data_IF_152078657938
#
_entry.id   IF_152078657938
#
_cell.length_a   1.000
_cell.length_b   1.000
_cell.length_c   1.000
_cell.angle_alpha   90.00
_cell.angle_beta   90.00
_cell.angle_gamma   90.00
#
_symmetry.space_group_name_H-M   'P 1'
#
loop_
_entity.id
_entity.type
_entity.pdbx_description
1 polymer ?
#
# COMPACT_ATOMS: atom_id res chain seq x y z
N UNK A 1 -1.50 -15.13 -8.52
CA UNK A 1 -0.44 -14.56 -7.77
C UNK A 1 0.67 -14.10 -8.44
N UNK A 2 0.99 -14.73 -9.90
CA UNK A 2 1.58 -13.67 -11.00
C UNK A 2 1.80 -12.55 -11.56
N UNK A 3 0.31 -12.49 -11.75
CA UNK A 3 -0.06 -11.37 -12.57
C UNK A 3 -0.86 -10.20 -11.56
N UNK A 4 -0.57 -10.31 -10.73
CA UNK A 4 -0.26 -8.45 -9.67
C UNK A 4 0.83 -8.17 -9.84
N UNK A 5 1.74 -9.26 -9.30
CA UNK A 5 2.98 -8.54 -9.23
C UNK A 5 3.76 -8.25 -10.95
N UNK A 6 3.31 -8.62 -11.94
CA UNK A 6 3.20 -7.86 -13.57
C UNK A 6 2.28 -6.56 -13.44
N UNK A 7 1.09 -6.42 -12.75
CA UNK A 7 0.54 -4.88 -12.68
C UNK A 7 0.91 -3.77 -11.96
N UNK A 8 1.71 -4.25 -10.93
CA UNK A 8 2.24 -3.43 -9.77
C UNK A 8 3.84 -2.84 -10.51
N UNK A 9 4.28 -3.72 -11.22
CA UNK A 9 5.71 -2.98 -11.97
C UNK A 9 5.39 -1.63 -13.06
N UNK A 10 3.98 -1.39 -13.58
CA UNK A 10 3.81 -0.57 -14.26
C UNK A 10 3.32 0.80 -13.46
N UNK A 11 3.70 1.12 -12.15
CA UNK A 11 3.07 2.04 -12.27
C UNK A 11 4.35 3.28 -12.53
N UNK A 12 4.32 3.78 -13.50
CA UNK A 12 4.95 4.86 -14.44
C UNK A 12 6.35 4.50 -14.84
N UNK A 13 7.13 4.69 -15.73
CA UNK A 13 8.46 4.43 -16.38
C UNK A 13 9.06 4.95 -15.25
N UNK A 14 10.05 4.89 -14.77
CA UNK A 14 10.72 5.62 -13.32
C UNK A 14 11.17 6.81 -13.87
N UNK A 15 11.05 8.06 -13.13
CA UNK A 15 11.87 9.18 -13.85
C UNK A 15 12.82 9.53 -14.00
N UNK A 16 14.02 8.41 -13.78
CA UNK A 16 15.24 8.46 -14.35
C UNK A 16 15.31 8.09 -15.74
N UNK A 17 14.23 7.15 -16.21
CA UNK A 17 14.52 7.12 -17.84
C UNK A 17 14.52 8.57 -18.45
N UNK A 18 13.26 9.55 -17.99
CA UNK A 18 13.34 10.65 -18.66
C UNK A 18 14.44 11.28 -18.76
N UNK A 19 15.02 11.62 -17.27
CA UNK A 19 15.62 12.60 -16.75
C UNK A 19 17.46 11.64 -17.50
N UNK A 20 17.45 10.76 -17.69
CA UNK A 20 18.71 10.36 -18.85
C UNK A 20 18.60 10.69 -19.97
N UNK A 21 17.48 11.13 -20.85
CA UNK A 21 17.21 11.32 -21.92
C UNK A 21 17.87 13.23 -21.73
N UNK A 22 18.11 13.54 -20.70
CA UNK A 22 18.91 14.86 -20.47
C UNK A 22 20.09 15.07 -21.34
N UNK A 23 21.15 13.81 -21.17
CA UNK A 23 22.05 13.22 -21.53
C UNK A 23 22.00 13.49 -22.95
N UNK A 24 21.16 12.97 -23.91
CA UNK A 24 21.08 13.41 -25.05
C UNK A 24 21.33 14.66 -25.68
N UNK A 25 21.48 15.58 -24.75
CA UNK A 25 22.13 16.65 -25.42
C UNK A 25 23.71 16.58 -25.73
N UNK A 26 24.46 16.20 -25.37
CA UNK A 26 25.34 16.23 -25.36
C UNK A 26 26.04 15.39 -26.98
N UNK A 27 24.93 14.81 -27.63
CA UNK A 27 24.70 14.05 -28.68
C UNK A 27 25.04 15.13 -30.15
N UNK A 28 24.32 16.46 -29.23
CA UNK A 28 24.11 17.81 -30.69
C UNK A 28 25.60 18.39 -30.01
N UNK A 29 26.62 18.14 -29.42
CA UNK A 29 27.63 18.92 -28.94
C UNK A 29 28.33 19.43 -29.61
N UNK A 30 28.57 18.63 -30.99
CA UNK A 30 29.61 18.62 -32.13
C UNK A 30 29.24 19.97 -32.97
N UNK A 31 28.08 20.08 -32.60
CA UNK A 31 27.37 21.07 -34.11
C UNK A 31 27.52 22.30 -33.89
N UNK A 32 28.15 22.73 -32.35
CA UNK A 32 28.43 23.68 -31.99
C UNK A 32 30.20 24.18 -32.11
N UNK A 33 30.78 23.24 -32.60
CA UNK A 33 31.97 23.66 -32.96
C UNK A 33 32.72 23.50 -34.39
N UNK A 34 31.25 23.27 -34.89
CA UNK A 34 31.31 23.37 -36.80
C UNK A 34 31.28 24.78 -37.12
N UNK A 35 32.50 25.44 -37.63
CA UNK A 35 32.31 26.79 -38.13
C UNK A 35 31.07 26.99 -38.99
N UNK A 36 30.72 26.12 -40.04
CA UNK A 36 29.40 26.28 -40.59
C UNK A 36 28.66 24.72 -40.96
N UNK A 37 27.53 24.52 -40.15
CA UNK A 37 27.05 23.38 -40.15
C UNK A 37 25.77 23.49 -41.37
N UNK A 38 26.25 22.52 -42.12
CA UNK A 38 25.38 22.14 -43.53
C UNK A 38 23.93 21.48 -42.80
N UNK A 39 22.87 21.87 -43.74
CA UNK A 39 21.92 21.24 -43.21
C UNK A 39 21.58 19.50 -43.11
N UNK A 40 22.25 18.81 -43.76
CA UNK A 40 22.52 17.65 -44.20
C UNK A 40 23.33 17.06 -43.40
N UNK A 41 24.14 17.73 -42.32
CA UNK A 41 24.35 17.54 -40.79
C UNK A 41 23.31 17.46 -39.77
N UNK A 42 22.52 18.79 -39.86
CA UNK A 42 21.85 18.44 -38.80
C UNK A 42 20.54 17.65 -38.68
N UNK A 43 20.01 17.47 -40.13
CA UNK A 43 18.56 16.31 -40.54
C UNK A 43 19.83 14.81 -40.29
N UNK A 44 20.47 14.26 -40.25
CA UNK A 44 21.71 13.02 -39.53
C UNK A 44 21.28 13.35 -38.15
N UNK A 45 21.76 14.23 -37.19
CA UNK A 45 21.57 14.36 -36.16
C UNK A 45 20.12 14.14 -35.57
N UNK A 46 19.51 14.64 -35.83
CA UNK A 46 18.07 14.46 -35.71
C UNK A 46 17.83 12.87 -35.92
N UNK A 47 17.97 12.85 -37.09
CA UNK A 47 17.66 11.17 -37.71
C UNK A 47 17.79 10.42 -36.74
N UNK A 48 19.12 11.12 -36.40
CA UNK A 48 20.61 9.63 -35.10
C UNK A 48 19.60 10.17 -33.91
N UNK A 49 18.81 11.02 -33.44
CA UNK A 49 18.19 11.14 -32.27
C UNK A 49 17.15 10.52 -31.85
N UNK A 50 16.58 10.57 -33.39
CA UNK A 50 14.74 10.08 -33.13
C UNK A 50 15.27 8.26 -33.14
N UNK A 51 15.81 7.73 -34.08
CA UNK A 51 16.05 6.34 -34.02
C UNK A 51 16.54 5.68 -32.82
N UNK A 52 17.60 6.32 -31.89
CA UNK A 52 17.71 6.80 -30.41
C UNK A 52 16.70 6.29 -29.69
N UNK A 53 15.99 7.42 -29.70
CA UNK A 53 14.80 7.43 -28.83
C UNK A 53 14.08 6.32 -28.98
N UNK A 54 13.48 5.94 -30.42
CA UNK A 54 13.14 4.52 -30.82
C UNK A 54 13.56 3.57 -29.99
N UNK A 55 15.04 3.48 -30.14
CA UNK A 55 15.75 1.86 -29.52
C UNK A 55 15.78 2.14 -28.10
N UNK A 56 16.12 3.46 -27.34
CA UNK A 56 15.83 3.70 -26.39
C UNK A 56 14.67 2.95 -25.50
N UNK A 57 13.81 3.72 -25.97
CA UNK A 57 12.14 3.06 -25.43
C UNK A 57 12.04 1.78 -25.61
N UNK A 58 12.01 1.19 -26.67
CA UNK A 58 12.02 -0.31 -27.32
C UNK A 58 13.04 -1.32 -26.49
N UNK A 59 14.04 -0.69 -25.75
CA UNK A 59 14.42 -1.52 -24.59
C UNK A 59 14.18 -1.92 -23.78
N UNK A 60 13.09 -0.59 -23.04
CA UNK A 60 12.67 -0.58 -22.00
C UNK A 60 11.45 -1.43 -21.67
N UNK A 61 10.67 -1.11 -22.62
CA UNK A 61 9.82 -1.94 -22.59
C UNK A 61 9.45 -3.17 -23.63
N UNK A 62 10.72 -3.71 -23.74
CA UNK A 62 11.41 -5.30 -24.20
C UNK A 62 11.32 -5.99 -23.02
N UNK A 63 10.42 -7.02 -22.95
CA UNK A 63 10.39 -8.07 -22.26
C UNK A 63 10.95 -9.46 -22.05
N UNK A 64 11.91 -9.48 -23.46
CA UNK A 64 12.66 -10.56 -23.21
C UNK A 64 14.65 -9.97 -23.09
N UNK A 65 15.19 -10.81 -22.43
CA UNK A 65 16.91 -10.23 -22.17
C UNK A 65 17.31 -10.32 -23.39
N UNK A 66 17.00 -11.22 -24.62
CA UNK A 66 17.94 -11.08 -25.89
C UNK A 66 17.56 -9.98 -26.39
N UNK A 67 16.31 -9.46 -26.83
CA UNK A 67 15.88 -8.48 -27.41
C UNK A 67 16.34 -7.36 -26.89
N UNK A 68 16.64 -7.25 -25.50
CA UNK A 68 17.39 -6.17 -24.76
C UNK A 68 18.88 -6.12 -25.13
N UNK A 69 19.38 -7.14 -25.37
CA UNK A 69 20.72 -6.87 -25.48
C UNK A 69 20.81 -6.53 -27.11
N UNK A 70 20.36 -7.53 -27.82
CA UNK A 70 20.23 -6.59 -29.12
C UNK A 70 19.86 -5.27 -29.39
N UNK A 71 19.32 -4.38 -28.71
CA UNK A 71 18.73 -3.39 -28.59
C UNK A 71 19.76 -2.22 -27.96
N UNK A 72 20.96 -3.02 -27.12
CA UNK A 72 21.74 -2.40 -26.59
C UNK A 72 23.00 -2.43 -27.77
N UNK A 73 22.97 -3.45 -27.85
CA UNK A 73 24.09 -3.67 -29.49
C UNK A 73 23.90 -2.37 -30.58
N UNK A 74 22.52 -2.34 -31.16
CA UNK A 74 21.72 -1.84 -32.36
C UNK A 74 22.23 0.21 -31.69
N UNK A 75 22.13 0.35 -30.24
CA UNK A 75 22.62 1.64 -29.87
C UNK A 75 24.06 2.05 -29.92
N UNK A 76 24.56 0.94 -29.52
CA UNK A 76 26.43 1.24 -29.86
C UNK A 76 26.54 1.13 -30.93
N UNK A 77 26.03 0.24 -31.99
CA UNK A 77 26.44 0.61 -33.51
C UNK A 77 26.00 1.80 -34.48
N UNK A 78 25.00 2.60 -33.61
CA UNK A 78 24.47 4.05 -34.18
C UNK A 78 25.17 4.95 -33.58
N UNK A 79 26.09 4.42 -32.52
CA UNK A 79 27.30 5.21 -31.54
C UNK A 79 28.20 5.53 -32.96
N UNK A 80 29.17 4.12 -32.94
CA UNK A 80 29.98 4.02 -33.65
C UNK A 80 29.78 4.64 -35.45
N UNK A 81 29.03 4.38 -35.76
CA UNK A 81 28.18 4.83 -37.23
C UNK A 81 28.23 6.51 -37.25
N UNK A 82 27.66 7.25 -36.03
CA UNK A 82 27.78 8.78 -35.39
C UNK A 82 29.02 9.50 -35.43
N UNK A 83 30.01 8.57 -35.16
CA UNK A 83 31.33 8.74 -34.40
C UNK A 83 32.25 9.48 -35.95
N UNK A 84 32.04 9.49 -36.75
CA UNK A 84 32.85 10.65 -37.75
C UNK A 84 32.30 12.31 -38.18
N UNK A 85 31.07 12.08 -37.25
CA UNK A 85 30.31 13.85 -36.91
C UNK A 85 30.42 13.99 -35.57
N UNK A 86 31.25 13.24 -34.46
CA UNK A 86 31.44 13.81 -32.79
C UNK A 86 30.33 12.91 -32.29
N UNK A 87 29.03 12.46 -32.78
CA UNK A 87 27.82 12.14 -32.42
C UNK A 87 28.28 10.74 -31.13
N UNK A 88 29.15 10.09 -31.87
CA UNK A 88 28.60 8.77 -31.26
C UNK A 88 29.23 8.57 -29.59
N UNK A 89 30.00 9.40 -28.80
CA UNK A 89 30.26 9.10 -27.51
C UNK A 89 28.82 9.08 -26.90
N UNK A 90 28.32 9.88 -26.97
CA UNK A 90 26.46 9.99 -26.21
C UNK A 90 26.33 8.77 -26.13
N UNK A 91 25.81 8.32 -27.38
CA UNK A 91 25.41 6.86 -27.81
C UNK A 91 25.86 5.38 -26.98
N UNK A 92 27.14 6.07 -27.03
CA UNK A 92 27.81 4.80 -27.25
C UNK A 92 27.83 4.44 -25.05
N UNK A 93 28.00 5.75 -24.70
CA UNK A 93 27.54 6.10 -22.97
C UNK A 93 26.30 5.16 -22.66
N UNK A 94 24.71 5.67 -23.20
CA UNK A 94 23.81 4.68 -23.44
C UNK A 94 23.90 3.61 -23.63
N UNK A 95 24.73 2.41 -24.16
CA UNK A 95 25.02 1.57 -24.27
C UNK A 95 24.96 1.10 -22.94
N UNK A 96 26.02 1.77 -22.79
CA UNK A 96 26.77 1.08 -21.52
C UNK A 96 25.85 1.24 -20.23
N UNK A 97 25.22 1.78 -19.67
CA UNK A 97 24.07 2.15 -19.25
C UNK A 97 23.23 0.89 -19.62
N UNK A 98 22.46 1.07 -20.92
CA UNK A 98 21.28 -0.55 -20.87
C UNK A 98 21.69 -1.61 -20.95
N UNK A 99 23.39 -2.02 -21.31
CA UNK A 99 24.02 -3.38 -20.70
C UNK A 99 24.11 -3.75 -19.45
N UNK A 100 24.51 -2.85 -18.66
CA UNK A 100 24.69 -2.19 -17.35
C UNK A 100 23.24 -2.79 -16.48
N UNK A 101 22.02 -2.05 -16.70
CA UNK A 101 20.67 -2.20 -16.55
C UNK A 101 20.55 -3.95 -17.02
N UNK A 102 20.57 -4.31 -18.22
CA UNK A 102 20.08 -5.93 -18.50
C UNK A 102 20.70 -6.84 -17.83
N UNK A 103 22.56 -6.55 -17.82
CA UNK A 103 23.02 -7.69 -17.38
C UNK A 103 24.03 -7.87 -16.57
N UNK A 104 23.82 -9.14 -15.80
CA UNK A 104 24.83 -9.05 -14.50
C UNK A 104 26.13 -8.48 -14.59
N UNK A 105 27.15 -8.20 -13.43
CA UNK A 105 27.65 -7.23 -13.93
C UNK A 105 29.09 -8.11 -14.33
N UNK A 106 29.09 -9.39 -14.34
CA UNK A 106 29.90 -9.99 -14.40
C UNK A 106 30.05 -10.84 -16.30
N UNK A 107 29.03 -10.35 -17.21
CA UNK A 107 28.81 -9.90 -18.47
C UNK A 107 28.58 -9.07 -18.83
N UNK A 108 27.85 -7.71 -18.06
CA UNK A 108 28.24 -6.19 -18.41
C UNK A 108 29.02 -5.81 -18.69
N UNK A 109 30.19 -5.71 -18.05
CA UNK A 109 31.50 -5.46 -17.89
C UNK A 109 32.65 -5.66 -19.15
N UNK A 110 32.31 -6.63 -19.41
CA UNK A 110 33.69 -7.37 -20.66
C UNK A 110 32.38 -6.71 -22.04
N UNK A 111 31.62 -6.76 -21.69
CA UNK A 111 30.58 -6.14 -23.16
C UNK A 111 30.76 -4.72 -23.19
N UNK A 112 31.29 -4.13 -21.93
CA UNK A 112 30.93 -2.58 -21.92
C UNK A 112 32.57 -2.00 -21.67
N UNK A 113 33.46 -2.86 -21.73
CA UNK A 113 34.89 -3.02 -22.12
C UNK A 113 35.00 -2.81 -23.02
N UNK A 114 34.70 -4.31 -23.93
CA UNK A 114 34.60 -4.20 -25.56
C UNK A 114 33.76 -3.20 -26.20
N UNK A 115 33.06 -2.90 -25.90
CA UNK A 115 32.28 -1.14 -26.93
C UNK A 115 33.14 -0.42 -26.67
N UNK A 116 33.96 0.20 -25.34
CA UNK A 116 34.74 1.20 -24.90
C UNK A 116 36.31 1.25 -26.07
N UNK A 117 36.50 -0.10 -25.91
CA UNK A 117 37.80 -0.47 -26.86
C UNK A 117 37.60 -0.38 -28.14
N UNK A 118 36.66 -0.64 -28.72
CA UNK A 118 36.27 -0.18 -30.28
C UNK A 118 36.02 1.50 -30.25
N UNK A 119 35.33 2.26 -29.27
CA UNK A 119 34.94 3.62 -29.28
C UNK A 119 36.43 4.44 -29.42
N UNK A 120 37.37 3.71 -28.27
CA UNK A 120 38.84 4.57 -28.30
C UNK A 120 39.40 4.36 -30.07
N UNK A 121 39.45 3.14 -30.57
CA UNK A 121 39.78 2.86 -32.06
C UNK A 121 38.89 4.23 -33.11
N UNK A 122 38.02 3.98 -33.18
CA UNK A 122 36.95 5.08 -33.71
C UNK A 122 37.72 6.49 -33.50
N UNK A 123 37.45 6.74 -31.71
CA UNK A 123 38.05 8.33 -31.32
C UNK A 123 39.25 8.62 -31.90
N UNK A 124 40.49 7.81 -32.04
CA UNK A 124 42.23 7.83 -32.52
C UNK A 124 41.63 8.45 -34.24
N UNK A 125 41.36 7.37 -34.68
CA UNK A 125 40.67 7.41 -36.22
C UNK A 125 40.27 8.50 -36.56
N UNK A 126 39.28 9.14 -35.97
CA UNK A 126 38.22 10.35 -36.72
C UNK A 126 38.06 11.52 -36.11
N UNK A 127 38.91 11.82 -35.17
CA UNK A 127 39.21 12.80 -33.86
C UNK A 127 40.48 12.95 -33.87
N UNK A 128 41.00 13.86 -34.61
CA UNK A 128 42.60 14.24 -34.53
C UNK A 128 43.23 14.92 -33.23
N UNK A 129 43.76 14.91 -32.78
CA UNK A 129 44.38 15.34 -31.58
C UNK A 129 44.51 16.71 -31.03
N UNK A 130 44.38 17.38 -32.79
CA UNK A 130 43.83 19.23 -32.43
C UNK A 130 42.65 19.39 -32.76
N UNK A 131 42.07 18.86 -32.72
CA UNK A 131 39.97 18.98 -32.05
C UNK A 131 40.00 18.33 -31.07
N UNK A 132 40.61 17.44 -30.67
CA UNK A 132 40.14 16.24 -29.81
C UNK A 132 40.89 15.76 -28.52
N UNK A 133 41.41 16.59 -27.66
CA UNK A 133 42.84 16.24 -26.94
C UNK A 133 42.54 14.74 -26.19
N UNK A 134 43.51 13.93 -25.88
CA UNK A 134 43.30 12.77 -25.25
C UNK A 134 42.55 12.70 -23.87
N UNK A 135 42.99 14.14 -23.10
CA UNK A 135 41.91 14.63 -21.90
C UNK A 135 40.74 14.56 -21.89
N UNK A 136 39.89 14.41 -23.18
CA UNK A 136 38.56 14.61 -23.56
C UNK A 136 38.02 12.93 -23.58
N UNK A 137 38.79 12.20 -24.16
CA UNK A 137 38.53 10.91 -24.00
C UNK A 137 38.64 10.16 -22.68
N UNK A 138 39.36 10.40 -22.04
CA UNK A 138 39.65 10.32 -20.12
C UNK A 138 38.49 10.59 -19.74
N UNK A 139 37.88 11.76 -19.93
CA UNK A 139 36.65 11.98 -19.40
C UNK A 139 35.49 11.30 -20.11
N UNK A 140 35.02 10.85 -20.95
CA UNK A 140 34.39 9.73 -21.51
C UNK A 140 34.10 8.54 -20.61
N UNK A 141 35.08 8.29 -20.85
CA UNK A 141 35.83 6.92 -19.78
C UNK A 141 34.89 7.05 -18.60
N UNK A 142 35.51 8.15 -18.03
CA UNK A 142 35.32 8.78 -16.54
C UNK A 142 33.53 8.37 -16.38
N UNK A 143 33.01 9.28 -16.88
CA UNK A 143 31.40 9.26 -17.27
C UNK A 143 30.98 8.09 -17.45
N UNK A 144 31.26 7.04 -18.67
CA UNK A 144 31.01 5.63 -18.59
C UNK A 144 30.79 4.58 -17.19
N UNK A 145 32.11 4.68 -16.73
CA UNK A 145 32.38 4.10 -15.87
C UNK A 145 31.30 4.58 -14.30
N UNK A 146 31.19 5.73 -14.22
CA UNK A 146 30.14 6.43 -13.66
C UNK A 146 28.72 5.69 -13.65
N UNK A 147 28.52 5.91 -14.91
CA UNK A 147 27.10 5.70 -15.69
C UNK A 147 27.17 4.29 -15.10
N UNK A 148 28.21 3.07 -15.70
CA UNK A 148 28.30 1.61 -15.22
C UNK A 148 28.15 1.85 -13.44
N UNK A 149 28.84 2.14 -13.04
CA UNK A 149 28.43 2.28 -11.81
C UNK A 149 27.41 2.64 -10.71
N UNK A 150 26.97 3.52 -11.31
CA UNK A 150 25.46 4.09 -10.38
C UNK A 150 24.52 3.12 -10.75
N UNK A 151 24.11 2.89 -12.57
CA UNK A 151 23.11 2.08 -12.92
C UNK A 151 23.05 0.28 -12.00
N UNK A 152 24.51 -0.28 -12.13
CA UNK A 152 24.35 -1.26 -11.50
C UNK A 152 24.26 -1.11 -10.04
N UNK A 153 24.57 0.26 -8.84
CA UNK A 153 24.30 0.47 -7.37
C UNK A 153 22.55 0.32 -7.31
N UNK A 154 22.13 1.52 -8.37
CA UNK A 154 20.10 1.37 -8.25
C UNK A 154 19.79 -0.12 -8.25
N UNK A 155 20.48 -0.79 -9.12
CA UNK A 155 19.44 -2.22 -9.74
C UNK A 155 19.87 -2.88 -8.04
N UNK A 156 21.06 -3.12 -7.81
CA UNK A 156 21.71 -3.62 -6.39
C UNK A 156 20.80 -3.14 -5.33
N UNK A 157 20.33 -1.84 -5.06
CA UNK A 157 19.36 -1.44 -4.10
C UNK A 157 17.82 -1.79 -4.14
N UNK A 158 17.60 -1.53 -5.48
CA UNK A 158 16.14 -1.97 -5.74
C UNK A 158 15.51 -3.66 -5.44
N UNK A 159 17.24 -4.41 -5.76
CA UNK A 159 17.02 -6.03 -5.32
C UNK A 159 16.90 -6.06 -3.85
N UNK A 160 17.67 -5.32 -3.40
CA UNK A 160 17.43 -5.65 -1.91
C UNK A 160 16.58 -5.20 -0.74
N UNK A 161 16.11 -3.95 -1.64
CA UNK A 161 14.78 -3.10 -1.32
C UNK A 161 13.41 -4.28 -0.84
N UNK A 162 13.80 -4.63 -2.07
CA UNK A 162 12.70 -5.88 -2.61
C UNK A 162 12.58 -6.87 -2.11
N UNK A 163 13.22 -7.17 -1.53
CA UNK A 163 14.15 -8.66 -0.24
C UNK A 163 13.95 -8.32 0.76
N UNK A 164 14.27 -7.50 1.26
CA UNK A 164 13.90 -6.67 2.68
C UNK A 164 12.32 -5.92 3.16
N UNK A 165 11.77 -5.96 1.90
CA UNK A 165 9.79 -6.32 2.23
C UNK A 165 9.55 -6.73 1.85
N UNK A 166 9.63 -8.28 1.64
CA UNK A 166 9.40 -9.45 1.82
C UNK A 166 9.64 -9.87 3.01
N UNK A 167 11.13 -9.67 3.36
CA UNK A 167 11.57 -10.26 5.18
C UNK A 167 10.54 -9.78 5.69
N UNK A 168 10.35 -8.42 6.14
CA UNK A 168 9.35 -7.74 6.71
C UNK A 168 8.17 -8.09 6.80
N UNK A 169 7.61 -8.27 5.48
CA UNK A 169 6.06 -9.19 5.78
C UNK A 169 6.12 -10.42 6.36
N UNK A 170 7.08 -10.76 5.92
CA UNK A 170 7.00 -12.39 6.47
C UNK A 170 7.34 -12.51 8.56
N UNK A 171 8.42 -11.06 8.33
CA UNK A 171 8.43 -10.94 10.18
C UNK A 171 7.26 -10.81 10.80
N UNK A 172 6.08 -9.41 10.50
CA UNK A 172 4.75 -9.32 10.49
C UNK A 172 3.91 -10.08 10.81
N UNK A 173 3.69 -10.86 9.54
CA UNK A 173 3.18 -12.39 9.49
C UNK A 173 3.25 -13.50 10.85
N UNK A 174 4.76 -13.63 11.01
CA UNK A 174 5.02 -14.57 12.21
C UNK A 174 4.63 -13.75 13.29
N UNK A 175 4.98 -12.76 13.81
CA UNK A 175 4.79 -11.76 14.94
C UNK A 175 3.46 -11.99 15.15
N UNK A 176 2.34 -11.68 14.06
CA UNK A 176 0.83 -11.72 14.16
C UNK A 176 0.45 -13.31 14.94
N UNK A 177 0.95 -14.37 14.24
CA UNK A 177 0.65 -16.10 14.67
C UNK A 177 1.35 -16.24 15.99
N UNK A 178 2.45 -15.73 16.52
CA UNK A 178 3.09 -15.77 17.78
C UNK A 178 1.99 -15.26 19.00
N UNK A 179 1.58 -13.81 18.46
CA UNK A 179 1.34 -13.24 19.25
C UNK A 179 -0.37 -13.96 19.00
N UNK A 180 -1.19 -14.26 18.26
CA UNK A 180 -2.02 -15.28 18.46
C UNK A 180 -2.35 -16.79 19.59
N UNK A 181 -0.73 -17.53 19.41
CA UNK A 181 -0.48 -18.43 20.20
C UNK A 181 -0.22 -18.20 21.64
N UNK A 182 0.27 -17.24 21.58
CA UNK A 182 0.66 -16.69 23.70
C UNK A 182 -0.88 -16.40 23.86
N UNK A 183 -1.30 -15.66 23.01
CA UNK A 183 -3.47 -15.41 23.49
C UNK A 183 -4.11 -16.57 23.98
N UNK A 184 -4.15 -17.61 23.04
CA UNK A 184 -4.53 -18.69 23.01
C UNK A 184 -4.14 -19.46 24.41
N UNK A 185 -3.43 -19.20 24.67
CA UNK A 185 -2.55 -20.13 25.68
C UNK A 185 -2.71 -19.70 27.19
N UNK A 186 -2.81 -18.13 26.90
CA UNK A 186 -3.40 -17.24 27.92
C UNK A 186 -5.31 -17.52 28.36
N UNK A 187 -5.64 -17.64 27.38
CA UNK A 187 -7.14 -17.67 27.23
C UNK A 187 -6.99 -19.28 27.97
N UNK A 188 -6.76 -20.01 27.31
CA UNK A 188 -6.69 -21.43 27.67
C UNK A 188 -6.54 -21.75 29.71
N UNK A 189 -5.37 -20.86 30.05
CA UNK A 189 -5.06 -21.15 31.32
C UNK A 189 -5.69 -20.23 32.19
N UNK A 190 -6.51 -19.37 32.04
CA UNK A 190 -7.92 -17.95 32.31
C UNK A 190 -8.67 -18.93 32.37
N UNK A 191 -9.11 -19.78 31.64
CA UNK A 191 -10.52 -20.77 31.32
C UNK A 191 -10.11 -21.64 32.20
N UNK A 192 -9.12 -22.47 32.13
CA UNK A 192 -8.73 -23.81 32.87
C UNK A 192 -8.69 -23.55 34.22
N UNK A 193 -8.54 -22.69 34.71
CA UNK A 193 -8.78 -22.13 36.53
C UNK A 193 -9.83 -21.94 36.72
N UNK A 194 -10.63 -21.12 36.19
CA UNK A 194 -12.08 -20.82 36.39
C UNK A 194 -13.25 -21.87 36.47
N UNK A 195 -12.78 -22.15 35.50
CA UNK A 195 -13.81 -24.09 35.04
C UNK A 195 -13.71 -24.97 36.18
N UNK A 196 -12.78 -25.20 36.45
CA UNK A 196 -11.74 -25.66 37.46
C UNK A 196 -13.04 -25.44 38.99
N UNK A 197 -12.36 -24.11 39.22
CA UNK A 197 -13.26 -23.37 40.12
C UNK A 197 -14.68 -23.43 40.18
N UNK A 198 -15.34 -23.17 39.19
CA UNK A 198 -16.62 -23.33 38.77
C UNK A 198 -17.09 -24.94 39.53
N UNK A 199 -16.49 -25.85 38.84
CA UNK A 199 -16.88 -27.52 38.99
C UNK A 199 -16.68 -27.93 40.47
N UNK A 200 -15.60 -27.40 41.30
CA UNK A 200 -15.59 -27.57 42.82
C UNK A 200 -16.81 -26.71 43.25
N UNK A 201 -17.01 -25.76 43.47
CA UNK A 201 -18.06 -24.92 44.35
C UNK A 201 -19.14 -25.47 43.62
N UNK A 202 -19.51 -25.79 42.27
CA UNK A 202 -20.91 -26.52 42.43
C UNK A 202 -21.12 -27.89 42.98
N UNK A 203 -20.16 -28.48 43.39
CA UNK A 203 -20.16 -29.33 43.73
C UNK A 203 -20.10 -29.60 45.43
N UNK A 204 -19.67 -28.42 45.79
CA UNK A 204 -19.74 -28.39 47.59
C UNK A 204 -21.06 -27.78 47.97
N UNK A 205 -21.80 -26.70 46.74
CA UNK A 205 -23.22 -26.58 47.07
C UNK A 205 -24.04 -27.29 46.53
N UNK A 206 -23.64 -28.84 45.92
CA UNK A 206 -24.62 -29.44 46.11
C UNK A 206 -24.95 -30.37 47.29
N UNK A 207 -23.27 -30.98 47.93
CA UNK A 207 -23.32 -31.39 49.32
C UNK A 207 -24.16 -30.25 50.20
N UNK A 208 -24.17 -28.71 50.53
CA UNK A 208 -24.84 -28.53 51.43
C UNK A 208 -26.16 -28.04 50.97
N UNK A 209 -26.98 -28.47 49.79
CA UNK A 209 -28.09 -28.29 49.87
C UNK A 209 -29.17 -28.39 50.74
N UNK A 210 -28.85 -30.04 51.36
CA UNK A 210 -29.79 -30.34 52.43
C UNK A 210 -29.30 -29.50 53.50
N UNK A 211 -28.13 -29.86 54.20
CA UNK A 211 -27.87 -29.12 55.16
C UNK A 211 -28.01 -28.39 55.80
N UNK A 212 -27.29 -27.58 54.56
CA UNK A 212 -27.11 -25.39 54.68
C UNK A 212 -27.19 -25.08 53.40
N UNK A 213 -28.51 -24.97 53.40
CA UNK A 213 -29.46 -24.51 52.08
C UNK A 213 -28.67 -22.62 52.03
N UNK A 214 -28.34 -21.84 53.28
CA UNK A 214 -27.74 -20.59 52.72
C UNK A 214 -26.45 -20.82 52.27
N UNK A 215 -25.57 -21.16 52.86
CA UNK A 215 -24.22 -21.88 52.37
C UNK A 215 -24.38 -22.32 50.72
N UNK A 216 -25.49 -23.10 50.64
CA UNK A 216 -25.57 -23.37 49.30
C UNK A 216 -25.77 -22.43 48.23
N UNK A 217 -26.66 -21.58 48.36
CA UNK A 217 -27.03 -20.38 47.83
C UNK A 217 -25.65 -19.24 47.65
N UNK A 218 -25.08 -19.32 48.73
CA UNK A 218 -23.94 -18.20 48.69
C UNK A 218 -22.68 -18.88 47.70
N UNK A 219 -22.65 -20.04 47.74
CA UNK A 219 -21.54 -20.93 46.83
C UNK A 219 -22.20 -20.46 45.33
N UNK A 220 -23.95 -21.29 44.84
CA UNK A 220 -24.32 -20.27 43.68
C UNK A 220 -23.66 -19.31 43.02
N UNK A 221 -24.25 -18.15 44.15
CA UNK A 221 -24.02 -16.93 43.62
C UNK A 221 -22.68 -16.55 43.38
N UNK A 222 -21.44 -17.31 43.90
CA UNK A 222 -19.90 -16.95 44.05
C UNK A 222 -19.27 -17.89 42.34
N UNK A 223 -20.55 -18.54 42.12
CA UNK A 223 -20.15 -19.45 41.01
C UNK A 223 -20.66 -18.37 39.92
N UNK A 224 -22.08 -18.09 39.52
CA UNK A 224 -22.15 -16.85 38.89
C UNK A 224 -21.49 -15.45 38.73
N UNK A 225 -20.75 -14.84 39.64
CA UNK A 225 -20.04 -14.22 39.24
C UNK A 225 -18.64 -14.19 38.59
N UNK A 226 -18.32 -15.56 39.52
CA UNK A 226 -16.69 -16.20 38.57
C UNK A 226 -17.03 -16.85 37.35
N UNK A 227 -18.16 -16.77 36.86
CA UNK A 227 -18.61 -16.80 35.49
C UNK A 227 -18.63 -16.08 34.25
N UNK A 228 -19.34 -15.12 35.51
CA UNK A 228 -19.49 -14.17 34.66
C UNK A 228 -18.38 -12.89 34.69
N UNK A 229 -16.93 -13.12 35.38
CA UNK A 229 -16.04 -12.24 35.63
C UNK A 229 -14.90 -12.83 34.12
N UNK A 230 -15.23 -14.42 34.14
CA UNK A 230 -14.27 -15.13 33.16
C UNK A 230 -15.00 -14.62 31.80
N UNK A 231 -15.77 -14.33 31.61
CA UNK A 231 -16.25 -14.37 30.49
C UNK A 231 -16.31 -13.25 29.70
N UNK A 232 -16.42 -12.30 30.88
CA UNK A 232 -15.66 -10.40 30.51
C UNK A 232 -14.00 -10.96 30.16
N UNK A 233 -13.56 -11.60 30.42
CA UNK A 233 -11.76 -11.27 30.67
C UNK A 233 -11.52 -12.13 29.07
N UNK A 234 -12.19 -13.00 29.09
CA UNK A 234 -12.48 -13.93 27.79
C UNK A 234 -12.77 -12.70 26.63
N UNK A 235 -13.85 -12.14 26.69
CA UNK A 235 -14.63 -11.14 25.53
C UNK A 235 -13.42 -10.03 25.51
N UNK A 236 -12.70 -9.71 26.47
CA UNK A 236 -11.51 -8.47 26.19
C UNK A 236 -10.31 -9.21 25.89
N UNK A 237 -9.92 -10.14 26.02
CA UNK A 237 -8.94 -10.82 25.08
C UNK A 237 -9.18 -11.41 23.56
N UNK A 238 -10.40 -11.59 23.40
CA UNK A 238 -10.90 -11.92 21.94
C UNK A 238 -11.24 -10.80 21.46
N UNK A 239 -11.60 -9.77 21.65
CA UNK A 239 -11.68 -8.48 21.34
C UNK A 239 -10.09 -7.69 20.41
N UNK A 240 -9.31 -8.08 21.67
CA UNK A 240 -8.01 -7.84 21.29
C UNK A 240 -7.40 -9.16 19.86
N UNK A 241 -7.90 -10.09 19.77
CA UNK A 241 -7.56 -10.93 18.93
C UNK A 241 -8.23 -11.26 17.55
N UNK A 242 -8.80 -10.72 17.34
CA UNK A 242 -9.64 -10.74 16.09
C UNK A 242 -10.56 -9.35 15.10
N UNK A 243 -9.71 -8.79 14.19
CA UNK A 243 -10.26 -7.48 13.40
C UNK A 243 -9.84 -6.39 14.27
N UNK A 244 -8.79 -5.58 14.17
CA UNK A 244 -9.24 -3.83 14.24
C UNK A 244 -10.48 -3.53 13.09
N UNK A 245 -11.27 -2.54 13.63
CA UNK A 245 -12.04 -1.66 12.30
C UNK A 245 -13.62 -2.58 12.61
N UNK A 246 -13.90 -2.82 11.58
CA UNK A 246 -15.59 -2.89 11.75
C UNK A 246 -16.14 -3.74 11.35
N UNK A 247 -14.88 -5.07 10.84
CA UNK A 247 -15.90 -6.63 11.51
C UNK A 247 -15.61 -6.90 12.58
N UNK A 248 -14.87 -6.59 13.28
CA UNK A 248 -14.58 -7.02 14.76
C UNK A 248 -15.81 -6.56 15.50
N UNK A 249 -16.00 -4.98 15.62
CA UNK A 249 -17.00 -4.60 16.30
C UNK A 249 -18.45 -4.93 15.65
N UNK A 250 -18.36 -5.43 14.94
CA UNK A 250 -20.05 -6.14 13.97
C UNK A 250 -20.02 -7.56 14.77
N UNK A 251 -18.99 -7.99 14.92
CA UNK A 251 -18.94 -9.74 15.65
C UNK A 251 -19.25 -9.08 16.85
N UNK A 252 -18.43 -8.18 18.10
CA UNK A 252 -19.07 -7.96 19.36
C UNK A 252 -20.51 -7.65 19.15
N UNK A 253 -21.41 -6.68 18.11
CA UNK A 253 -22.59 -6.23 18.02
C UNK A 253 -23.63 -7.70 18.44
N UNK A 254 -22.68 -8.10 17.21
CA UNK A 254 -23.81 -9.60 17.02
C UNK A 254 -24.12 -10.39 18.80
N UNK A 255 -22.62 -10.52 19.35
CA UNK A 255 -22.98 -11.60 20.80
C UNK A 255 -23.41 -10.69 21.35
N UNK A 256 -23.60 -9.07 21.51
CA UNK A 256 -23.70 -8.40 22.44
C UNK A 256 -25.91 -8.77 22.58
N UNK A 257 -26.02 -8.23 20.97
CA UNK A 257 -27.70 -8.25 20.82
C UNK A 257 -28.34 -9.41 20.93
N UNK A 258 -27.60 -11.09 20.85
CA UNK A 258 -27.64 -11.76 21.22
C UNK A 258 -28.52 -12.39 22.38
N UNK A 259 -27.40 -12.11 23.06
CA UNK A 259 -27.96 -11.78 24.93
C UNK A 259 -28.99 -11.13 25.05
N UNK A 260 -29.23 -10.25 24.56
CA UNK A 260 -30.43 -9.71 24.24
C UNK A 260 -32.06 -10.24 23.81
N UNK A 261 -31.49 -11.29 23.10
CA UNK A 261 -32.85 -11.68 22.17
C UNK A 261 -33.36 -10.87 20.88
N UNK A 262 -31.99 -9.73 20.77
CA UNK A 262 -31.92 -9.16 19.53
C UNK A 262 -31.12 -9.93 18.63
N UNK A 263 -32.64 -10.05 16.94
CA UNK A 263 -31.92 -10.56 15.77
C UNK A 263 -30.75 -9.67 15.60
N UNK A 264 -29.85 -9.71 14.72
CA UNK A 264 -28.68 -8.96 13.31
C UNK A 264 -28.30 -9.41 12.55
N UNK A 265 -28.75 -8.61 11.45
CA UNK A 265 -28.40 -9.33 10.19
C UNK A 265 -27.68 -7.86 9.97
N UNK A 266 -26.38 -8.72 8.60
CA UNK A 266 -25.70 -7.88 8.06
C UNK A 266 -25.22 -8.13 6.72
N UNK A 267 -24.63 -7.44 5.79
CA UNK A 267 -24.47 -7.38 4.32
C UNK A 267 -23.27 -6.55 4.58
N UNK A 268 -21.72 -6.67 4.25
CA UNK A 268 -20.50 -5.85 3.92
C UNK A 268 -19.98 -5.84 2.62
N UNK A 269 -20.19 -4.89 1.82
CA UNK A 269 -19.28 -4.86 0.60
C UNK A 269 -18.34 -5.12 0.80
N UNK A 270 -17.55 -6.11 -0.02
CA UNK A 270 -15.93 -6.22 -0.19
C UNK A 270 -14.63 -4.97 -0.37
N UNK A 271 -14.84 -3.92 -0.03
CA UNK A 271 -14.41 -3.23 -0.17
C UNK A 271 -13.61 -2.49 0.99
N UNK A 272 -11.88 -1.65 0.58
CA UNK A 272 -11.12 -1.54 1.13
C UNK A 272 -11.37 0.06 1.71
N UNK A 273 -11.19 -0.09 2.97
CA UNK A 273 -11.43 0.96 4.13
C UNK A 273 -10.46 1.61 4.18
N UNK A 274 -9.85 3.27 4.07
CA UNK A 274 -9.18 3.84 5.16
C UNK A 274 -9.45 3.58 6.47
N UNK A 275 -8.32 3.80 7.16
CA UNK A 275 -8.05 3.34 8.70
C UNK A 275 -8.36 4.20 9.70
N UNK A 276 -8.34 5.66 9.24
CA UNK A 276 -9.37 6.76 10.00
C UNK A 276 -10.66 6.62 9.54
N UNK A 277 -11.45 6.44 8.69
CA UNK A 277 -12.79 6.00 8.11
C UNK A 277 -13.36 4.89 8.63
N UNK A 278 -12.41 4.10 9.10
CA UNK A 278 -12.55 2.77 9.66
C UNK A 278 -12.99 2.62 10.79
N UNK A 279 -12.53 3.58 11.59
CA UNK A 279 -12.14 4.02 13.07
C UNK A 279 -13.17 4.75 13.34
N UNK A 280 -13.99 5.55 12.75
CA UNK A 280 -15.01 6.35 12.50
C UNK A 280 -16.30 5.56 12.63
N UNK A 281 -16.45 4.84 11.53
CA UNK A 281 -17.72 3.78 11.36
C UNK A 281 -18.06 3.01 12.85
N UNK A 282 -16.60 2.33 13.24
CA UNK A 282 -16.37 1.34 13.78
C UNK A 282 -17.32 1.98 15.34
N UNK A 283 -16.89 3.38 15.51
CA UNK A 283 -17.30 3.69 16.59
C UNK A 283 -18.75 4.27 16.66
N UNK A 284 -19.02 4.41 15.80
CA UNK A 284 -20.87 4.51 15.31
C UNK A 284 -21.81 3.21 15.25
N UNK A 285 -20.92 2.62 14.30
CA UNK A 285 -21.40 1.09 14.91
C UNK A 285 -21.66 0.64 16.18
N UNK A 286 -20.74 0.72 17.20
CA UNK A 286 -20.23 0.81 19.09
C UNK A 286 -21.65 1.74 19.55
N UNK A 287 -21.92 2.98 18.69
CA UNK A 287 -23.01 3.31 19.49
C UNK A 287 -24.50 3.10 19.19
N UNK A 288 -24.23 3.34 17.98
CA UNK A 288 -25.65 2.72 17.80
C UNK A 288 -26.40 1.45 18.04
N UNK A 289 -25.39 -0.05 18.65
CA UNK A 289 -25.92 -0.69 19.32
C UNK A 289 -26.32 -0.88 20.67
N UNK A 290 -25.23 0.30 20.87
CA UNK A 290 -25.06 0.66 22.75
C UNK A 290 -26.58 1.38 23.02
N UNK A 291 -27.29 2.16 21.95
CA UNK A 291 -28.61 3.05 21.93
C UNK A 291 -29.53 1.86 21.85
N UNK A 292 -29.56 0.98 20.65
CA UNK A 292 -30.29 -0.37 20.82
C UNK A 292 -30.70 -1.03 21.95
N UNK A 293 -29.81 -1.67 22.46
CA UNK A 293 -29.65 -2.13 23.92
C UNK A 293 -30.11 -1.07 25.37
N UNK A 294 -29.82 0.02 24.87
CA UNK A 294 -30.47 1.10 26.10
C UNK A 294 -31.81 1.15 25.58
N UNK A 295 -32.14 1.70 24.56
CA UNK A 295 -33.64 2.40 24.35
C UNK A 295 -34.16 2.01 23.52
N UNK A 296 -34.38 1.13 22.20
CA UNK A 296 -34.74 1.09 21.54
C UNK A 296 -36.17 -0.21 21.18
N UNK A 297 -35.77 -1.16 22.18
CA UNK A 297 -36.49 -1.98 22.65
C UNK A 297 -37.07 -3.18 21.53
N UNK A 298 -35.73 -2.93 20.25
CA UNK A 298 -35.98 -3.78 18.96
C UNK A 298 -36.04 -5.25 19.02
N UNK A 299 -35.89 -5.64 17.92
CA UNK A 299 -36.01 -7.28 17.96
C UNK A 299 -34.91 -7.81 16.81
N UNK A 300 -35.35 -6.71 16.71
CA UNK A 300 -34.12 -6.86 15.05
C UNK A 300 -33.06 -5.76 15.05
N UNK A 301 -31.92 -5.81 14.63
CA UNK A 301 -30.86 -4.61 14.02
C UNK A 301 -30.52 -5.05 12.64
N UNK A 302 -30.26 -4.31 11.77
CA UNK A 302 -29.79 -4.72 10.04
C UNK A 302 -28.45 -3.39 10.25
N UNK A 303 -27.03 -4.03 9.57
CA UNK A 303 -26.21 -3.50 9.42
C UNK A 303 -25.98 -3.82 7.66
N UNK A 304 -25.81 -2.64 6.89
CA UNK A 304 -25.34 -2.63 5.44
C UNK A 304 -24.42 -1.71 5.49
N UNK A 305 -22.93 -2.40 4.72
CA UNK A 305 -21.98 -1.09 3.92
C UNK A 305 -22.17 -1.30 2.29
N UNK A 306 -22.74 -0.34 1.60
CA UNK A 306 -22.67 -0.23 0.12
C UNK A 306 -21.53 1.12 -0.25
N UNK A 307 -21.46 0.09 -0.95
CA UNK A 307 -20.32 0.79 -2.19
C UNK A 307 -21.48 1.55 -3.22
N UNK A 308 -21.48 2.94 -2.97
CA UNK A 308 -22.63 3.72 -4.01
C UNK A 308 -21.78 4.14 -4.99
N UNK A 309 -22.32 4.11 -6.42
CA UNK A 309 -22.43 3.88 -7.78
C UNK A 309 -21.63 5.23 -8.63
N UNK A 310 -20.83 5.93 -7.05
CA UNK A 310 -20.53 7.15 -7.89
C UNK A 310 -18.78 7.04 -6.84
N UNK A 311 -18.42 5.85 -6.68
CA UNK A 311 -17.37 5.68 -5.67
C UNK A 311 -17.37 6.25 -3.99
N UNK A 312 -18.60 6.76 -3.63
CA UNK A 312 -18.98 6.47 -2.55
C UNK A 312 -19.12 5.65 -1.33
N UNK A 313 -18.92 5.70 -0.06
CA UNK A 313 -18.99 4.02 0.86
C UNK A 313 -20.40 4.56 2.02
N UNK A 314 -21.46 4.13 2.10
CA UNK A 314 -22.55 4.03 3.31
C UNK A 314 -22.31 3.06 4.29
N UNK A 315 -22.47 3.24 5.36
CA UNK A 315 -22.70 2.51 6.43
C UNK A 315 -24.10 2.68 6.81
N UNK A 316 -25.11 1.82 6.64
CA UNK A 316 -26.89 2.02 7.28
C UNK A 316 -26.30 0.81 8.18
N UNK A 317 -27.30 1.50 9.30
CA UNK A 317 -28.07 0.39 10.48
C UNK A 317 -29.22 1.05 10.83
N UNK A 318 -29.98 0.22 11.07
CA UNK A 318 -31.48 0.19 11.22
C UNK A 318 -31.93 -0.69 12.22
N UNK A 319 -33.55 -0.46 13.24
CA UNK A 319 -33.38 -1.13 13.99
C UNK A 319 -34.95 -0.57 13.78
N UNK A 320 -36.01 -1.96 14.08
CA UNK A 320 -36.93 -2.17 14.47
C UNK A 320 -37.87 -1.29 15.51
N UNK A 321 -36.78 -0.93 16.21
CA UNK A 321 -37.72 -0.40 18.16
C UNK A 321 -38.45 0.78 18.24
N UNK A 322 -38.20 1.58 19.19
CA UNK A 322 -39.19 2.62 18.97
C UNK A 322 -38.33 3.91 19.33
N UNK A 323 -38.01 4.66 18.09
CA UNK A 323 -37.82 5.50 17.50
C UNK A 323 -38.33 6.96 18.38
N UNK A 324 -37.86 8.32 17.76
CA UNK A 324 -38.73 9.12 17.84
C UNK A 324 -37.33 9.62 19.60
N UNK A 325 -36.19 9.23 19.64
CA UNK A 325 -35.46 10.13 20.46
C UNK A 325 -35.24 11.46 19.39
N UNK A 326 -34.99 12.74 20.26
CA UNK A 326 -34.69 13.68 20.08
C UNK A 326 -33.46 14.07 19.20
N UNK A 327 -33.28 14.76 18.06
CA UNK A 327 -32.18 14.67 17.46
C UNK A 327 -31.01 15.03 18.08
N UNK A 328 -30.65 15.87 19.30
CA UNK A 328 -29.66 16.54 20.30
C UNK A 328 -29.50 15.37 21.21
N UNK A 329 -29.17 14.08 21.12
CA UNK A 329 -28.12 12.92 22.19
C UNK A 329 -26.69 13.26 21.82
N UNK A 330 -26.06 13.61 23.09
CA UNK A 330 -24.59 13.61 23.37
C UNK A 330 -23.68 12.43 22.04
N UNK A 331 -24.49 11.01 21.83
CA UNK A 331 -24.17 10.21 21.22
C UNK A 331 -24.24 11.01 19.69
N UNK A 332 -25.05 11.13 19.53
CA UNK A 332 -25.30 11.39 17.61
C UNK A 332 -24.76 12.54 17.75
N UNK A 333 -24.15 13.67 18.59
CA UNK A 333 -23.64 14.71 18.17
C UNK A 333 -21.57 14.12 18.47
N UNK A 334 -21.31 13.42 18.78
CA UNK A 334 -20.81 12.47 18.66
C UNK A 334 -20.10 12.10 17.91
N UNK A 335 -21.10 11.38 17.18
CA UNK A 335 -21.06 10.63 15.97
C UNK A 335 -20.91 11.26 14.55
N UNK A 336 -21.74 12.73 14.42
CA UNK A 336 -21.82 13.64 13.50
C UNK A 336 -20.33 14.07 13.41
N UNK A 337 -19.71 14.75 14.57
CA UNK A 337 -18.45 15.24 14.66
C UNK A 337 -17.62 14.36 14.18
N UNK A 338 -17.28 13.35 14.38
CA UNK A 338 -16.20 12.39 14.18
C UNK A 338 -16.01 11.97 12.61
N UNK A 339 -17.70 11.98 11.98
CA UNK A 339 -17.92 11.82 10.47
C UNK A 339 -17.40 13.04 9.77
N UNK A 340 -17.76 13.97 10.36
CA UNK A 340 -17.17 15.18 9.58
C UNK A 340 -15.53 15.77 9.70
N UNK A 341 -15.12 15.24 10.82
CA UNK A 341 -13.43 15.05 10.69
C UNK A 341 -13.25 14.13 9.74
N UNK A 342 -13.62 13.08 9.02
CA UNK A 342 -12.97 12.42 7.86
C UNK A 342 -14.14 12.86 6.44
N UNK A 343 -14.31 13.90 6.51
CA UNK A 343 -15.38 14.43 5.42
C UNK A 343 -16.85 13.90 5.24
N UNK A 344 -17.16 12.90 6.24
CA UNK A 344 -18.60 12.56 6.14
C UNK A 344 -19.74 13.22 5.96
N UNK A 345 -21.40 12.16 6.33
CA UNK A 345 -22.21 12.98 6.61
C UNK A 345 -22.71 11.90 7.87
N UNK A 346 -23.62 12.60 8.47
CA UNK A 346 -24.58 11.50 9.55
C UNK A 346 -25.97 11.83 9.00
N UNK A 347 -27.17 11.19 8.29
CA UNK A 347 -28.67 11.11 8.56
C UNK A 347 -29.48 10.35 9.24
N UNK A 348 -30.13 10.70 9.98
CA UNK A 348 -30.95 10.11 10.89
C UNK A 348 -32.10 10.39 10.85
N UNK A 349 -32.91 9.35 10.69
CA UNK A 349 -34.18 8.97 10.42
C UNK A 349 -34.86 8.02 11.37
N UNK A 350 -35.76 8.69 12.33
CA UNK A 350 -36.31 7.98 13.48
C UNK A 350 -37.67 8.28 14.03
N UNK A 351 -38.65 8.40 13.36
CA UNK A 351 -40.44 8.38 13.42
C UNK A 351 -40.61 7.67 15.25
N UNK A 352 -41.27 8.48 15.34
CA UNK A 352 -41.28 8.59 16.57
C UNK A 352 -42.62 6.96 16.91
N UNK A 353 -41.78 6.19 17.60
CA UNK A 353 -42.70 4.89 17.70
C UNK A 353 -42.53 3.82 16.75
N UNK A 354 -41.94 4.20 15.59
CA UNK A 354 -41.52 3.67 14.67
C UNK A 354 -39.41 3.40 15.04
N UNK A 355 -39.27 2.54 13.92
CA UNK A 355 -37.74 1.86 14.15
C UNK A 355 -37.14 3.48 13.55
N UNK A 356 -35.67 3.14 14.11
CA UNK A 356 -34.41 4.09 13.72
C UNK A 356 -33.87 3.71 12.69
N UNK A 357 -33.07 4.74 11.80
CA UNK A 357 -32.17 4.23 10.52
C UNK A 357 -31.19 5.25 10.45
N UNK A 358 -30.15 5.00 10.96
CA UNK A 358 -28.26 5.84 10.39
C UNK A 358 -28.01 6.10 9.36
N UNK A 359 -27.50 6.77 8.51
CA UNK A 359 -26.83 6.55 7.37
C UNK A 359 -25.47 7.23 7.34
N UNK A 360 -24.08 6.57 7.33
CA UNK A 360 -23.15 6.98 7.80
C UNK A 360 -22.69 7.47 6.12
N UNK A 361 -22.26 8.54 6.04
CA UNK A 361 -22.15 8.81 4.25
C UNK A 361 -20.78 9.26 4.33
N UNK A 362 -19.69 8.71 3.11
CA UNK A 362 -18.68 9.43 2.65
C UNK A 362 -18.48 8.96 1.56
N UNK A 363 -18.47 10.61 0.86
CA UNK A 363 -18.23 11.17 -0.33
C UNK A 363 -16.69 10.73 -0.86
N UNK A 364 -16.93 10.03 -2.44
CA UNK A 364 -15.55 9.46 -3.04
C UNK A 364 -14.29 10.50 -2.82
N UNK A 365 -14.31 11.37 -2.52
CA UNK A 365 -13.56 12.92 -2.30
C UNK A 365 -12.61 12.28 -1.19
N UNK A 366 -13.82 12.45 -0.09
CA UNK A 366 -13.56 12.04 1.61
C UNK A 366 -12.63 10.61 1.22
N UNK A 367 -13.06 9.97 0.83
CA UNK A 367 -12.06 8.28 0.68
C UNK A 367 -11.25 8.55 0.05
N UNK A 368 -11.35 9.35 -1.19
CA UNK A 368 -9.63 9.73 -1.88
C UNK A 368 -8.81 10.37 -0.61
N UNK A 369 -9.07 11.45 -0.04
CA UNK A 369 -7.98 12.62 0.53
C UNK A 369 -7.71 11.58 2.25
N UNK A 370 -8.50 10.91 2.55
CA UNK A 370 -8.49 9.70 4.07
C UNK A 370 -7.41 7.95 3.22
N UNK A 371 -7.51 8.15 1.97
CA UNK A 371 -6.23 7.22 1.22
C UNK A 371 -5.30 8.16 1.31
N UNK A 372 -4.67 9.19 0.92
CA UNK A 372 -3.46 9.95 0.71
C UNK A 372 -3.33 10.72 2.23
N UNK A 373 -4.07 10.63 2.93
CA UNK A 373 -3.59 10.87 4.83
C UNK A 373 -3.14 9.90 5.51
N UNK A 374 -3.33 8.32 5.26
CA UNK A 374 -2.31 7.05 5.41
C UNK A 374 -2.00 6.81 5.07
N UNK A 375 -1.04 7.26 3.40
CA UNK A 375 0.29 7.72 2.97
C UNK A 375 1.30 7.77 3.91
N UNK A 376 2.07 7.37 4.45
CA UNK A 376 3.16 8.15 4.92
C UNK A 376 4.00 9.05 4.49
N UNK A 377 4.30 9.85 5.33
CA UNK A 377 4.81 11.46 4.36
C UNK A 377 5.65 11.32 3.29
N UNK A 378 6.21 9.89 3.25
CA UNK A 378 7.35 9.85 2.40
C UNK A 378 6.59 10.34 0.42
N UNK A 379 6.06 9.57 1.10
CA UNK A 379 4.57 9.10 -0.39
C UNK A 379 4.27 10.56 -0.69
N UNK A 380 3.11 10.75 0.44
CA UNK A 380 2.35 12.69 -0.10
C UNK A 380 3.36 13.53 -1.02
N UNK A 381 5.00 13.65 -0.76
CA UNK A 381 5.59 14.31 -1.30
C UNK A 381 6.25 14.15 -2.28
N UNK A 382 6.23 12.46 -2.96
CA UNK A 382 6.30 12.26 -4.05
C UNK A 382 5.17 12.46 -5.05
N UNK A 383 3.49 13.01 -4.53
CA UNK A 383 2.57 13.43 -5.56
C UNK A 383 2.23 14.76 -5.60
N UNK A 384 2.47 15.47 -4.26
CA UNK A 384 2.78 16.86 -4.47
C UNK A 384 3.62 17.71 -5.23
N UNK A 385 4.90 16.95 -5.93
CA UNK A 385 5.71 17.17 -7.11
C UNK A 385 5.40 16.91 -8.29
N UNK A 386 4.10 15.93 -8.45
CA UNK A 386 3.69 15.95 -9.60
C UNK A 386 2.79 17.05 -9.96
N UNK A 387 1.72 17.23 -9.15
CA UNK A 387 0.59 18.37 -9.04
C UNK A 387 1.24 20.06 -9.90
N UNK A 388 2.46 20.06 -9.06
CA UNK A 388 2.70 21.50 -9.58
C UNK A 388 3.74 21.39 -11.01
N UNK A 389 4.18 20.26 -11.28
CA UNK A 389 4.35 20.62 -13.17
C UNK A 389 3.23 20.45 -13.94
N UNK A 390 1.94 20.58 -13.45
CA UNK A 390 1.46 20.35 -14.50
C UNK A 390 0.02 21.82 -14.77
N UNK A 391 0.56 22.87 -14.20
CA UNK A 391 0.07 24.24 -13.85
C UNK A 391 1.09 25.11 -15.39
#
# INVERSE_FOLDING_TARGET
MRIKALIQAHEHPPVWRWVSLLYLIFAFLPLFYWPVIPLRAVLVFVAAALVFVLLYFAHHYAASRRRRVALTLAVAALGFVTMPMGAGAAYVIFSVGMAADTLPPRRALPLCVAVMAIEAVCFYRFMPPEAMPLSSYVINVIVAAMVFVGVVSIRNRELRNAELRLTQDEVRRLAGLAERERIGRDLHDVLGHTLSLVVLKTQLAARLFERDPQGARAQIGEVERVAREALAQVREAVAGIRATGLQAELAAARLALLGAEISLDHRLAPVEIPGRVETALTLALRESVTNVLRHAGATRVEVELIDEARGGLCLLIADDGRGGAGSEGHGLTGMRERLREVGGSVEVDSPAGGGTRLRLILPREALSAARRGDETPALALARTFNERGTA
#
